data_IF_374506570001
#
_entry.id   IF_374506570001
#
_cell.length_a   1.000
_cell.length_b   1.000
_cell.length_c   1.000
_cell.angle_alpha   90.00
_cell.angle_beta   90.00
_cell.angle_gamma   90.00
#
_symmetry.space_group_name_H-M   'P 1'
#
loop_
_entity.id
_entity.type
_entity.pdbx_description
1 polymer ?
#
# COMPACT_ATOMS: atom_id res chain seq x y z
N UNK A 1 -22.71 -16.72 19.67
CA UNK A 1 -22.00 -17.44 18.38
C UNK A 1 -21.55 -17.09 17.62
N UNK A 2 -19.95 -16.86 17.73
CA UNK A 2 -18.94 -16.30 17.00
C UNK A 2 -19.26 -17.28 15.49
N UNK A 3 -19.72 -16.56 14.79
CA UNK A 3 -19.35 -16.84 13.23
C UNK A 3 -17.61 -16.98 12.48
N UNK A 4 -17.32 -18.03 12.90
CA UNK A 4 -16.26 -18.30 12.70
C UNK A 4 -16.17 -18.33 10.95
N UNK A 5 -15.56 -16.52 10.90
CA UNK A 5 -15.22 -16.50 9.43
C UNK A 5 -14.43 -17.51 8.93
N UNK A 6 -14.63 -18.37 8.17
CA UNK A 6 -13.87 -19.68 7.68
C UNK A 6 -13.02 -18.34 6.54
N UNK A 7 -11.39 -18.20 7.08
CA UNK A 7 -11.02 -17.84 6.50
C UNK A 7 -10.34 -19.42 4.93
N UNK A 8 -10.94 -18.83 3.66
CA UNK A 8 -11.16 -19.40 2.93
C UNK A 8 -9.91 -20.10 2.57
N UNK A 9 -9.56 -20.64 2.91
CA UNK A 9 -7.93 -21.61 2.25
C UNK A 9 -7.43 -21.44 1.13
N UNK A 10 -6.97 -20.89 0.44
CA UNK A 10 -6.34 -20.69 -0.99
C UNK A 10 -6.18 -22.04 -1.39
N UNK A 11 -7.20 -21.95 -2.58
CA UNK A 11 -7.05 -23.81 -3.04
C UNK A 11 -5.55 -23.43 -3.75
N UNK A 12 -5.24 -25.19 -2.87
CA UNK A 12 -3.87 -25.59 -3.13
C UNK A 12 -3.36 -24.85 -4.93
N UNK A 13 -2.24 -24.71 -4.96
CA UNK A 13 -1.78 -24.03 -6.08
C UNK A 13 -2.38 -22.41 -7.02
N UNK A 14 -3.39 -21.64 -6.43
CA UNK A 14 -3.71 -20.64 -6.97
C UNK A 14 -2.75 -19.78 -5.95
N UNK A 15 -2.11 -19.89 -4.81
CA UNK A 15 -1.60 -18.32 -4.41
C UNK A 15 -0.57 -18.81 -4.02
N UNK A 16 0.19 -19.23 -5.39
CA UNK A 16 1.77 -18.82 -5.75
C UNK A 16 2.18 -17.80 -6.45
N UNK A 17 1.97 -16.54 -5.90
CA UNK A 17 2.63 -15.63 -6.78
C UNK A 17 4.41 -15.83 -7.41
N UNK A 18 4.64 -15.47 -8.17
CA UNK A 18 6.52 -15.93 -8.79
C UNK A 18 6.89 -13.63 -8.54
N UNK A 19 8.46 -14.04 -8.63
CA UNK A 19 8.70 -13.26 -8.45
C UNK A 19 8.49 -11.72 -9.45
N UNK A 20 8.25 -13.07 -11.05
CA UNK A 20 8.15 -11.53 -12.26
C UNK A 20 6.48 -11.35 -12.02
N UNK A 21 5.85 -12.23 -11.48
CA UNK A 21 4.25 -11.85 -11.22
C UNK A 21 4.46 -10.75 -9.83
N UNK A 22 4.81 -11.04 -8.73
CA UNK A 22 5.33 -9.46 -8.04
C UNK A 22 5.78 -8.79 -8.48
N UNK A 23 7.03 -8.45 -9.17
CA UNK A 23 7.49 -7.02 -9.60
C UNK A 23 7.08 -6.76 -10.39
N UNK A 24 5.77 -7.48 -11.48
CA UNK A 24 4.48 -6.59 -12.32
C UNK A 24 3.88 -5.80 -11.65
N UNK A 25 3.33 -6.61 -10.88
CA UNK A 25 2.19 -5.67 -9.52
C UNK A 25 2.98 -4.43 -9.21
N UNK A 26 4.15 -4.72 -8.39
CA UNK A 26 4.50 -3.31 -7.71
C UNK A 26 5.08 -1.77 -8.93
N UNK A 27 5.36 -2.33 -10.10
CA UNK A 27 5.24 -1.66 -11.28
C UNK A 27 3.62 -1.06 -11.99
N UNK A 28 2.87 -1.99 -11.89
CA UNK A 28 1.28 -1.94 -11.99
C UNK A 28 0.67 -0.29 -10.71
N UNK A 29 0.97 -0.87 -9.56
CA UNK A 29 0.63 -0.18 -8.77
C UNK A 29 1.69 1.22 -8.28
N UNK A 30 2.87 1.45 -8.76
CA UNK A 30 3.51 2.43 -9.02
C UNK A 30 3.23 3.38 -10.44
N UNK A 31 2.71 2.57 -11.38
CA UNK A 31 2.00 4.01 -12.30
C UNK A 31 0.95 3.97 -12.35
N UNK A 32 -0.22 3.07 -11.39
CA UNK A 32 -1.60 3.77 -11.01
C UNK A 32 -0.89 5.20 -10.15
N UNK A 33 -0.52 4.93 -9.08
CA UNK A 33 -0.03 6.13 -8.37
C UNK A 33 0.18 7.68 -9.19
N UNK A 34 1.36 6.96 -10.01
CA UNK A 34 1.66 8.53 -11.00
C UNK A 34 0.98 9.43 -11.96
N UNK A 35 -0.42 7.97 -12.48
CA UNK A 35 -1.47 8.38 -13.43
C UNK A 35 -2.81 8.92 -12.59
N UNK A 36 -2.26 8.76 -10.70
CA UNK A 36 -3.46 9.03 -10.04
C UNK A 36 -5.06 8.81 -10.15
N UNK A 37 -4.56 7.31 -10.76
CA UNK A 37 -6.18 6.02 -11.13
C UNK A 37 -6.63 5.73 -9.51
N UNK A 38 -6.81 6.46 -9.38
CA UNK A 38 -7.90 6.17 -7.93
C UNK A 38 -8.77 4.63 -8.42
N UNK A 39 -9.75 4.55 -9.09
CA UNK A 39 -10.07 3.62 -9.62
C UNK A 39 -9.72 2.13 -9.56
N UNK A 40 -8.40 2.58 -10.63
CA UNK A 40 -7.39 1.21 -10.75
C UNK A 40 -7.20 0.62 -9.55
N UNK A 41 -6.14 1.93 -8.66
CA UNK A 41 -5.82 1.61 -7.26
C UNK A 41 -6.86 0.64 -6.34
N UNK A 42 -8.29 1.27 -6.33
CA UNK A 42 -9.12 0.30 -5.85
C UNK A 42 -9.77 -0.81 -6.43
N UNK A 43 -10.00 -0.69 -7.44
CA UNK A 43 -10.01 -2.18 -8.13
C UNK A 43 -9.18 -3.73 -8.31
N UNK A 44 -7.51 -2.97 -7.78
CA UNK A 44 -6.54 -3.75 -7.34
C UNK A 44 -6.29 -4.13 -5.84
N UNK A 45 -7.65 -4.18 -5.03
CA UNK A 45 -7.94 -4.66 -4.16
C UNK A 45 -9.69 -5.90 -3.87
N UNK A 46 -9.61 -6.44 -2.80
CA UNK A 46 -10.61 -7.05 -2.74
C UNK A 46 -11.95 -6.50 -2.01
N UNK A 47 -12.91 -6.77 -2.28
CA UNK A 47 -14.47 -5.83 -2.12
C UNK A 47 -14.13 -5.86 -0.45
N UNK A 48 -13.40 -6.98 0.22
CA UNK A 48 -13.62 -6.96 1.95
C UNK A 48 -12.48 -7.02 1.97
N UNK A 49 -11.45 -5.94 1.66
CA UNK A 49 -10.06 -5.66 1.85
C UNK A 49 -10.12 -4.91 3.09
N UNK A 50 -8.97 -5.61 4.21
CA UNK A 50 -8.45 -4.87 5.21
C UNK A 50 -7.06 -4.39 5.17
N UNK A 51 -6.67 -2.66 5.85
CA UNK A 51 -5.77 -2.15 5.49
C UNK A 51 -5.55 -0.56 6.83
N UNK A 52 -4.10 -1.34 7.26
CA UNK A 52 -3.68 -0.47 8.13
C UNK A 52 -2.52 0.14 7.97
N UNK A 53 -3.03 1.38 7.65
CA UNK A 53 -1.59 1.91 7.49
C UNK A 53 -1.02 3.33 8.61
N UNK A 54 -0.04 3.21 9.27
CA UNK A 54 1.10 3.31 10.15
C UNK A 54 0.21 3.28 11.26
N UNK A 55 0.03 4.42 11.71
CA UNK A 55 -0.57 4.20 13.29
C UNK A 55 -2.51 4.60 13.05
N UNK A 56 -2.74 5.21 12.04
CA UNK A 56 -4.21 4.88 11.70
C UNK A 56 -5.17 3.65 12.11
N UNK A 57 -6.50 3.47 12.87
CA UNK A 57 -7.00 2.48 13.22
C UNK A 57 -7.36 1.81 11.45
N UNK A 58 -7.31 0.65 11.96
CA UNK A 58 -7.82 -0.66 10.99
C UNK A 58 -8.87 -0.43 10.08
N UNK A 59 -8.90 -0.52 8.51
CA UNK A 59 -10.23 0.09 8.07
C UNK A 59 -10.21 -0.92 7.24
N UNK A 60 -11.76 -0.92 6.61
CA UNK A 60 -12.16 -2.37 5.75
C UNK A 60 -13.03 -1.70 4.43
N UNK A 61 -12.84 -2.45 3.38
CA UNK A 61 -13.51 -2.53 2.17
C UNK A 61 -13.22 -1.31 1.49
N UNK A 62 -13.47 -1.86 0.09
CA UNK A 62 -13.40 -0.29 -0.84
C UNK A 62 -13.89 0.98 -0.86
N UNK A 63 -15.03 1.20 -0.25
CA UNK A 63 -15.65 2.79 0.21
C UNK A 63 -14.84 3.14 0.58
N UNK A 64 -13.89 2.42 2.28
CA UNK A 64 -13.19 2.64 2.92
C UNK A 64 -11.83 3.72 2.22
N UNK A 65 -10.94 2.57 1.55
CA UNK A 65 -10.09 2.48 0.43
C UNK A 65 -10.04 3.55 -0.45
N UNK A 66 -11.49 3.64 -0.90
CA UNK A 66 -11.49 4.91 -2.21
C UNK A 66 -11.46 6.19 -1.05
N UNK A 67 -11.91 6.63 -0.26
CA UNK A 67 -11.95 7.54 0.51
C UNK A 67 -10.35 8.03 1.36
N UNK A 68 -9.82 7.12 1.77
CA UNK A 68 -8.08 7.08 2.26
C UNK A 68 -7.53 7.57 0.86
N UNK A 69 -7.24 6.50 -0.43
CA UNK A 69 -6.47 7.38 -1.79
C UNK A 69 -7.31 8.37 -1.53
N UNK A 70 -8.21 8.76 -2.05
CA UNK A 70 -8.67 10.63 -1.97
C UNK A 70 -8.39 11.56 -1.26
N UNK A 71 -8.60 11.42 -0.29
CA UNK A 71 -7.68 12.21 0.67
C UNK A 71 -6.30 12.05 0.41
N UNK A 72 -5.73 11.15 0.50
CA UNK A 72 -4.28 11.00 0.08
C UNK A 72 -3.41 11.45 -0.96
N UNK A 73 -4.12 11.45 -2.00
CA UNK A 73 -3.96 11.74 -3.71
C UNK A 73 -4.14 13.54 -3.72
N UNK A 74 -4.79 14.27 -3.27
CA UNK A 74 -5.17 15.50 -2.76
C UNK A 74 -4.05 16.36 -2.18
N UNK A 75 -3.75 15.38 -1.01
CA UNK A 75 -2.48 16.09 -0.26
C UNK A 75 -1.07 15.67 -1.02
N UNK A 76 -0.87 14.95 -1.79
CA UNK A 76 0.46 14.53 -2.47
C UNK A 76 0.64 15.08 -3.84
N UNK A 77 1.14 16.05 -3.99
CA UNK A 77 0.90 16.48 -5.46
C UNK A 77 2.58 16.15 -5.59
N UNK A 78 2.20 15.73 -6.88
CA UNK A 78 3.52 15.04 -7.84
C UNK A 78 4.46 13.96 -7.65
N UNK A 79 3.24 13.40 -6.52
CA UNK A 79 3.84 11.90 -5.74
C UNK A 79 4.62 11.28 -7.07
N UNK A 80 5.66 10.72 -6.34
CA UNK A 80 6.78 9.99 -7.09
C UNK A 80 7.03 8.87 -6.07
N UNK A 81 6.99 7.45 -7.14
CA UNK A 81 6.89 6.12 -6.00
C UNK A 81 7.64 5.49 -6.77
N UNK A 82 8.70 4.56 -5.71
CA UNK A 82 9.27 3.51 -6.00
C UNK A 82 9.14 2.25 -4.89
N UNK A 83 9.14 1.04 -5.74
CA UNK A 83 8.41 -0.17 -4.81
C UNK A 83 9.78 -1.35 -5.26
N UNK A 84 10.06 -1.61 -4.31
CA UNK A 84 11.74 -2.63 -3.89
C UNK A 84 10.90 -3.96 -3.84
N UNK A 85 10.70 -5.13 -4.09
CA UNK A 85 10.32 -6.50 -3.62
C UNK A 85 11.06 -6.97 -2.66
N UNK A 86 10.90 -7.18 -1.60
CA UNK A 86 11.96 -7.80 -0.67
C UNK A 86 11.72 -9.33 -0.49
N UNK A 87 10.50 -9.60 0.01
CA UNK A 87 10.68 -11.33 0.47
C UNK A 87 8.80 -11.48 -0.62
N UNK A 88 8.87 -12.75 -1.00
CA UNK A 88 7.72 -13.31 -1.41
C UNK A 88 7.69 -14.53 -0.64
N UNK A 89 6.54 -15.21 -0.59
CA UNK A 89 5.51 -16.42 0.32
C UNK A 89 4.81 -17.20 0.00
N UNK A 90 4.34 -17.73 -0.92
CA UNK A 90 3.23 -17.72 -1.51
C UNK A 90 2.15 -16.53 -2.25
N UNK A 91 1.34 -16.16 -0.75
CA UNK A 91 0.21 -15.02 -1.27
C UNK A 91 1.13 -13.86 -0.58
N UNK A 92 2.12 -14.08 0.52
CA UNK A 92 2.29 -12.72 1.39
C UNK A 92 4.05 -11.55 0.32
N UNK A 93 3.71 -10.58 0.03
CA UNK A 93 4.17 -10.11 -0.75
C UNK A 93 4.80 -8.84 0.62
N UNK A 94 6.48 -8.48 0.33
CA UNK A 94 6.62 -7.40 1.20
C UNK A 94 7.89 -6.75 0.35
N UNK A 95 7.21 -5.67 0.72
CA UNK A 95 8.35 -4.49 -0.02
C UNK A 95 8.38 -3.73 0.66
N UNK A 96 9.85 -2.74 0.01
CA UNK A 96 9.73 -1.87 0.25
C UNK A 96 9.34 -0.26 -0.29
N UNK A 97 8.40 0.46 0.10
CA UNK A 97 8.10 1.69 -0.54
C UNK A 97 9.16 2.82 -0.48
N UNK A 98 9.44 4.05 -1.37
CA UNK A 98 10.08 5.36 -1.37
C UNK A 98 9.13 6.16 -1.87
N UNK A 99 8.86 7.65 -1.79
CA UNK A 99 8.11 8.12 -2.37
C UNK A 99 8.30 9.18 -1.77
N UNK A 100 7.85 10.84 -3.11
CA UNK A 100 8.68 12.19 -2.76
C UNK A 100 7.40 12.56 -3.35
N UNK A 101 6.68 13.79 -2.67
CA UNK A 101 5.87 14.40 -2.99
C UNK A 101 5.46 16.25 -2.69
N UNK A 102 5.33 16.98 -3.04
CA UNK A 102 4.82 18.53 -2.51
C UNK A 102 3.60 18.13 -1.71
N UNK A 103 3.73 18.43 -0.56
CA UNK A 103 2.30 18.90 0.47
C UNK A 103 1.62 19.62 -0.11
N UNK A 104 0.08 19.60 -0.36
CA UNK A 104 -0.75 19.93 -0.82
C UNK A 104 -1.20 21.06 0.49
N UNK A 105 -0.57 21.20 2.08
CA UNK A 105 -1.42 22.21 2.63
C UNK A 105 -0.08 23.21 2.79
N UNK A 106 1.47 22.70 2.76
CA UNK A 106 2.12 23.69 3.38
C UNK A 106 2.65 23.78 2.48
N UNK A 107 3.16 23.16 1.15
CA UNK A 107 4.09 23.39 -0.12
C UNK A 107 5.35 22.92 0.28
N UNK A 108 5.34 22.32 1.02
CA UNK A 108 7.07 21.38 1.61
C UNK A 108 7.01 20.17 0.44
N UNK A 109 8.18 20.30 0.17
CA UNK A 109 8.76 18.55 -0.21
C UNK A 109 8.73 17.84 0.66
N UNK A 110 8.21 16.33 0.22
CA UNK A 110 8.05 15.56 1.47
C UNK A 110 9.08 14.36 1.12
N UNK A 111 9.32 13.60 1.87
CA UNK A 111 10.46 12.23 1.55
C UNK A 111 9.22 10.74 2.79
N UNK A 112 8.93 9.78 2.08
CA UNK A 112 8.61 9.24 2.64
C UNK A 112 9.15 7.60 2.43
N UNK A 113 9.30 6.94 3.56
CA UNK A 113 9.80 5.72 3.19
C UNK A 113 9.14 4.79 4.23
N UNK A 114 9.39 3.23 3.66
CA UNK A 114 8.45 2.41 4.76
C UNK A 114 8.31 0.91 4.21
N UNK A 115 7.70 -0.08 5.18
CA UNK A 115 7.74 -1.42 4.61
C UNK A 115 6.35 -1.57 4.74
N UNK A 116 6.37 -2.23 3.47
CA UNK A 116 4.55 -2.78 3.36
C UNK A 116 4.16 -4.50 3.27
N UNK A 117 3.50 -5.08 3.91
CA UNK A 117 3.34 -6.43 3.75
C UNK A 117 1.64 -6.42 3.17
N UNK A 118 1.59 -7.03 1.32
CA UNK A 118 0.30 -7.27 1.36
C UNK A 118 0.25 -8.89 1.23
N UNK A 119 -1.42 -9.47 1.94
CA UNK A 119 -1.98 -10.23 1.52
C UNK A 119 -2.52 -10.87 0.09
N UNK A 120 -2.10 -11.26 -0.86
CA UNK A 120 -2.78 -11.25 -2.35
C UNK A 120 -4.37 -12.43 -2.12
N UNK A 121 -5.18 -12.35 -2.19
CA UNK A 121 -6.22 -13.52 -2.65
C UNK A 121 -7.21 -13.00 -4.08
N UNK A 122 -6.74 -13.97 -5.27
CA UNK A 122 -7.51 -14.14 -6.00
C UNK A 122 -7.04 -12.74 -7.42
N UNK A 123 -6.06 -12.67 -7.27
CA UNK A 123 -5.34 -11.64 -7.88
C UNK A 123 -5.22 -10.26 -7.38
N UNK A 124 -5.68 -9.72 -5.98
CA UNK A 124 -5.98 -9.12 -5.81
C UNK A 124 -5.18 -8.53 -4.43
N UNK A 125 -5.14 -7.49 -3.71
CA UNK A 125 -4.50 -7.18 -2.62
C UNK A 125 -5.76 -7.20 -1.62
N UNK A 126 -5.98 -8.49 -0.58
CA UNK A 126 -6.82 -8.82 0.54
C UNK A 126 -6.38 -8.28 1.80
N UNK A 127 -5.00 -7.70 2.11
CA UNK A 127 -4.90 -7.33 3.33
C UNK A 127 -3.94 -6.43 2.99
N UNK A 128 -3.64 -5.09 3.76
CA UNK A 128 -2.65 -4.50 3.25
C UNK A 128 -2.23 -3.42 4.80
N UNK A 129 -1.08 -4.00 4.96
CA UNK A 129 -0.58 -3.31 6.34
C UNK A 129 1.35 -3.10 6.24
N UNK A 130 1.31 -1.34 6.41
CA UNK A 130 2.30 -0.40 6.01
C UNK A 130 2.80 0.21 7.32
N UNK A 131 4.35 0.52 7.48
CA UNK A 131 4.84 1.01 8.59
C UNK A 131 5.22 2.13 7.81
N UNK A 132 6.07 3.18 8.41
CA UNK A 132 6.45 3.87 7.29
C UNK A 132 6.89 5.51 8.17
N UNK A 133 7.88 6.21 8.01
CA UNK A 133 8.12 7.57 8.03
C UNK A 133 7.83 9.05 7.29
N UNK A 134 7.63 9.55 7.20
CA UNK A 134 8.24 11.07 6.56
C UNK A 134 8.50 11.99 6.71
N UNK A 135 9.32 12.83 6.32
CA UNK A 135 9.90 13.80 6.54
C UNK A 135 9.95 15.23 5.43
N UNK A 136 10.58 15.89 5.99
CA UNK A 136 10.65 17.29 5.03
C UNK A 136 12.04 16.83 4.58
N UNK A 137 12.17 16.98 2.90
CA UNK A 137 13.20 16.56 2.19
C UNK A 137 14.30 17.75 2.62
N UNK A 138 14.53 18.74 3.02
CA UNK A 138 15.49 19.75 3.05
C UNK A 138 15.24 19.64 4.70
N UNK A 139 14.45 19.12 5.56
CA UNK A 139 14.39 18.96 7.18
C UNK A 139 14.85 18.57 8.08
N UNK A 140 15.44 19.06 9.23
CA UNK A 140 15.96 17.81 10.15
C UNK A 140 15.63 17.17 10.26
N UNK A 141 16.14 15.80 10.23
CA UNK A 141 16.05 14.50 10.24
C UNK A 141 16.17 13.69 12.02
N UNK A 142 15.07 14.08 12.51
CA UNK A 142 15.05 13.66 13.98
C UNK A 142 14.06 12.43 14.11
N UNK A 143 14.57 11.56 15.04
CA UNK A 143 14.11 10.07 14.89
C UNK A 143 13.49 10.61 16.50
N UNK A 144 12.86 10.00 16.98
CA UNK A 144 12.33 9.89 18.88
C UNK A 144 12.96 9.26 19.29
N UNK A 145 13.86 8.02 18.56
CA UNK A 145 14.11 7.20 19.65
C UNK A 145 15.98 7.20 19.11
N UNK A 146 16.27 8.62 18.48
CA UNK A 146 17.77 8.83 18.33
C UNK A 146 18.23 10.10 18.78
#
# INVERSE_FOLDING_TARGET
MAVATRRRAFPRGEGRWTKVQANALLRAVEDMFHRRDIDALVNGFTEDCVFHFAEQPEQRGRNALRKFFTARLERQKNYRLKKTLLALDRNLLANLWEGTWEDANTGKQMTGRGLEVWRMRDGMIAVWDAAFNVWEQDGERKSSIM
#
